data_IF_654753481083
#
_entry.id   IF_654753481083
#
_cell.length_a   1.000
_cell.length_b   1.000
_cell.length_c   1.000
_cell.angle_alpha   90.00
_cell.angle_beta   90.00
_cell.angle_gamma   90.00
#
_symmetry.space_group_name_H-M   'P 1'
#
loop_
_entity.id
_entity.type
_entity.pdbx_description
1 polymer ?
#
# COMPACT_ATOMS: atom_id res chain seq x y z
N UNK A 1 -7.11 31.55 10.65
CA UNK A 1 -6.84 31.19 9.30
C UNK A 1 -5.95 29.78 9.09
N UNK A 2 -6.66 28.57 8.73
CA UNK A 2 -6.19 27.83 8.78
C UNK A 2 -5.10 27.94 7.70
N UNK A 3 -4.00 27.72 7.80
CA UNK A 3 -3.13 27.40 6.08
C UNK A 3 -3.30 25.80 5.81
N UNK A 4 -4.55 25.53 4.97
CA UNK A 4 -4.61 24.46 4.65
C UNK A 4 -3.52 24.42 3.72
N UNK A 5 -2.28 24.10 3.94
CA UNK A 5 -0.96 23.93 3.04
C UNK A 5 -1.76 22.52 3.14
N UNK A 6 -2.04 22.26 1.86
CA UNK A 6 -2.68 20.61 1.40
C UNK A 6 -1.16 19.97 0.37
N UNK A 7 -0.93 19.46 1.25
CA UNK A 7 0.48 18.65 0.37
C UNK A 7 -0.31 18.29 -0.60
N UNK A 8 0.28 18.35 -1.79
CA UNK A 8 -0.56 18.12 -3.03
C UNK A 8 -0.06 16.50 -3.16
N UNK A 9 1.24 16.05 -2.78
CA UNK A 9 1.93 14.70 -2.83
C UNK A 9 1.08 13.36 -1.62
N UNK A 10 0.28 13.87 -0.56
CA UNK A 10 -0.23 13.50 0.39
C UNK A 10 -1.66 13.28 0.39
N UNK A 11 -1.48 11.68 0.11
CA UNK A 11 -3.42 11.07 -0.11
C UNK A 11 -3.35 10.18 1.21
N UNK A 12 -4.62 10.62 1.76
CA UNK A 12 -5.55 9.68 2.74
C UNK A 12 -6.57 9.04 2.21
N UNK A 13 -6.41 7.68 2.03
CA UNK A 13 -7.32 6.84 1.42
C UNK A 13 -8.61 6.45 2.07
N UNK A 14 -9.55 5.93 1.36
CA UNK A 14 -10.60 5.92 2.23
C UNK A 14 -11.23 4.60 2.83
N UNK A 15 -12.08 4.06 3.68
CA UNK A 15 -11.93 3.54 4.66
C UNK A 15 -12.13 1.90 4.45
N UNK A 16 -12.68 2.15 2.51
CA UNK A 16 -12.83 0.44 2.59
C UNK A 16 -11.46 0.06 1.48
N UNK A 17 -10.14 0.67 1.44
CA UNK A 17 -8.97 0.26 1.59
C UNK A 17 -8.99 -1.25 2.18
N UNK A 18 -8.55 -1.82 1.33
CA UNK A 18 -7.83 -3.02 2.70
C UNK A 18 -6.46 -3.24 2.49
N UNK A 19 -5.87 -3.63 3.19
CA UNK A 19 -4.18 -4.19 3.79
C UNK A 19 -3.60 -5.73 3.19
N UNK A 20 -3.01 -5.44 2.38
CA UNK A 20 -2.71 -6.71 1.69
C UNK A 20 -1.39 -7.11 1.92
N UNK A 21 -0.21 -8.33 2.25
CA UNK A 21 0.75 -8.09 2.46
C UNK A 21 1.69 -7.11 3.40
N UNK A 22 0.83 -7.21 4.81
CA UNK A 22 1.05 -5.68 5.93
C UNK A 22 2.19 -6.15 6.45
N UNK A 23 3.21 -5.93 5.99
CA UNK A 23 4.47 -5.88 7.10
C UNK A 23 4.74 -4.46 7.61
N UNK A 24 3.72 -4.25 8.76
CA UNK A 24 3.77 -3.12 9.24
C UNK A 24 4.23 -3.03 11.00
N UNK A 25 4.65 -4.22 11.80
CA UNK A 25 4.98 -4.26 12.81
C UNK A 25 6.21 -4.29 12.55
N UNK A 26 6.60 -6.00 11.80
CA UNK A 26 8.03 -6.01 11.61
C UNK A 26 8.53 -5.83 10.23
N UNK A 27 9.47 -5.01 10.07
CA UNK A 27 10.39 -4.55 8.62
C UNK A 27 10.86 -5.78 8.05
N UNK A 28 10.75 -5.70 6.45
CA UNK A 28 11.03 -7.05 5.95
C UNK A 28 11.92 -6.71 5.04
N UNK A 29 12.82 -7.19 4.50
CA UNK A 29 13.58 -7.42 3.64
C UNK A 29 13.12 -8.45 2.22
N UNK A 30 13.69 -7.04 1.58
CA UNK A 30 13.07 -7.98 -0.19
C UNK A 30 14.75 -7.80 -0.96
N UNK A 31 15.00 -9.51 -1.28
CA UNK A 31 16.10 -9.53 -2.16
C UNK A 31 17.00 -9.06 -1.37
N UNK A 32 17.51 -9.47 -0.05
CA UNK A 32 18.89 -8.82 0.54
C UNK A 32 19.03 -7.31 0.82
N UNK A 33 18.07 -6.84 0.18
CA UNK A 33 17.93 -5.39 0.66
C UNK A 33 17.60 -4.63 2.28
N UNK A 34 17.64 -3.61 2.39
CA UNK A 34 17.51 -2.86 3.92
C UNK A 34 15.69 -3.24 3.89
N UNK A 35 15.95 -4.13 5.42
CA UNK A 35 14.37 -4.28 5.68
C UNK A 35 13.55 -2.90 6.06
N UNK A 36 12.75 -3.17 5.23
CA UNK A 36 11.19 -2.10 5.32
C UNK A 36 10.20 -2.63 5.87
N UNK A 37 9.06 -1.72 6.52
CA UNK A 37 7.94 -1.86 6.55
C UNK A 37 6.99 -1.74 5.32
N UNK A 38 5.69 -2.02 5.12
CA UNK A 38 5.65 -2.30 3.62
C UNK A 38 3.98 -2.48 3.73
N UNK A 39 2.83 -2.33 2.73
CA UNK A 39 1.73 -2.84 2.82
C UNK A 39 1.31 -2.48 1.16
N UNK A 40 0.55 -3.34 0.84
CA UNK A 40 -0.43 -3.14 -0.16
C UNK A 40 -1.67 -2.49 0.19
N UNK A 41 -1.90 -1.51 -0.63
CA UNK A 41 -2.93 -0.72 -0.42
C UNK A 41 -4.34 -1.42 -1.40
N UNK A 42 -5.33 -2.28 -1.26
CA UNK A 42 -6.07 -2.42 -2.60
C UNK A 42 -6.77 -1.50 -2.10
N UNK A 43 -7.59 -0.55 -3.25
CA UNK A 43 -8.37 0.54 -3.34
C UNK A 43 -8.95 -0.04 -4.51
N UNK A 44 -10.60 -0.52 -4.00
CA UNK A 44 -11.67 -0.66 -4.86
C UNK A 44 -12.31 0.42 -6.09
N UNK A 45 -11.96 0.70 -7.03
CA UNK A 45 -12.48 1.13 -8.35
C UNK A 45 -13.53 1.96 -8.18
N UNK A 46 -14.84 1.08 -7.55
CA UNK A 46 -15.81 1.95 -7.02
C UNK A 46 -15.45 3.51 -6.37
N UNK A 47 -14.34 3.16 -5.25
CA UNK A 47 -13.81 4.38 -4.86
C UNK A 47 -13.08 5.49 -5.45
N UNK A 48 -13.94 6.13 -6.08
CA UNK A 48 -13.36 7.11 -6.87
C UNK A 48 -12.64 8.33 -6.47
N UNK A 49 -13.53 8.71 -5.30
CA UNK A 49 -12.49 9.77 -4.52
C UNK A 49 -11.73 9.40 -4.23
N UNK A 50 -10.79 8.35 -3.77
CA UNK A 50 -9.19 8.03 -3.44
C UNK A 50 -8.74 7.69 -4.70
N UNK A 51 -9.03 6.96 -6.14
CA UNK A 51 -8.44 6.93 -7.01
C UNK A 51 -8.23 8.45 -7.56
N UNK A 52 -9.03 9.63 -7.60
CA UNK A 52 -8.66 10.55 -8.26
C UNK A 52 -7.47 11.45 -7.63
N UNK A 53 -7.50 11.16 -6.39
CA UNK A 53 -6.25 11.70 -4.92
C UNK A 53 -5.18 11.23 -5.37
N UNK A 54 -5.54 9.70 -5.94
CA UNK A 54 -3.81 9.46 -5.88
C UNK A 54 -3.88 9.90 -7.25
N UNK A 55 -3.98 9.70 -8.41
CA UNK A 55 -4.00 9.97 -9.80
C UNK A 55 -3.43 11.17 -9.29
N UNK A 56 -4.18 12.44 -9.20
CA UNK A 56 -3.48 13.71 -8.70
C UNK A 56 -2.43 13.81 -7.77
N UNK A 57 -2.31 13.22 -7.13
CA UNK A 57 -0.85 12.68 -6.18
C UNK A 57 0.06 12.87 -6.88
N UNK A 58 0.32 11.73 -8.09
CA UNK A 58 1.17 10.94 -8.13
C UNK A 58 1.39 12.43 -10.08
N UNK A 59 0.72 13.27 -10.65
CA UNK A 59 0.99 13.64 -11.28
C UNK A 59 1.61 14.92 -10.51
N UNK A 60 1.46 15.45 -9.05
CA UNK A 60 2.07 16.93 -8.26
C UNK A 60 3.21 16.08 -8.65
N UNK A 61 3.44 14.81 -7.84
CA UNK A 61 4.72 14.50 -7.41
C UNK A 61 6.24 14.35 -8.82
N UNK A 62 5.19 13.85 -9.91
CA UNK A 62 5.92 13.81 -11.24
C UNK A 62 6.62 15.37 -11.53
N UNK A 63 5.43 16.82 -11.24
CA UNK A 63 5.81 17.91 -11.48
C UNK A 63 6.97 18.58 -10.77
N UNK A 64 6.79 18.03 -9.35
CA UNK A 64 7.36 18.69 -8.53
C UNK A 64 9.13 17.86 -8.12
N UNK A 65 8.84 17.20 -8.85
CA UNK A 65 10.29 16.02 -9.37
C UNK A 65 11.38 16.03 -10.50
N UNK A 66 10.47 16.46 -11.51
CA UNK A 66 11.08 17.06 -12.89
C UNK A 66 12.86 17.10 -12.63
N UNK A 67 13.67 17.85 -12.00
CA UNK A 67 15.00 17.85 -12.12
C UNK A 67 15.36 16.37 -11.35
N UNK A 68 14.95 15.89 -10.95
CA UNK A 68 15.44 14.52 -10.29
C UNK A 68 14.64 13.75 -11.29
N UNK A 69 13.96 13.58 -11.87
CA UNK A 69 13.54 12.11 -12.95
C UNK A 69 14.44 13.04 -14.30
N UNK A 70 14.74 14.28 -14.86
CA UNK A 70 15.58 14.47 -15.57
C UNK A 70 16.92 14.18 -15.45
N UNK A 71 17.35 14.08 -14.17
CA UNK A 71 19.02 13.70 -14.20
C UNK A 71 19.74 14.18 -14.98
N UNK A 72 20.50 13.50 -15.78
CA UNK A 72 21.82 13.88 -16.65
C UNK A 72 21.16 13.59 -17.97
N UNK A 73 20.04 13.27 -18.32
CA UNK A 73 19.29 13.37 -19.32
C UNK A 73 19.26 15.11 -20.18
N UNK A 74 18.68 14.82 -21.14
CA UNK A 74 18.38 16.43 -21.99
C UNK A 74 16.81 16.83 -22.07
N UNK A 75 16.28 15.82 -21.10
CA UNK A 75 14.52 16.33 -21.16
C UNK A 75 14.09 15.57 -19.70
N UNK A 76 12.78 16.04 -19.30
CA UNK A 76 12.29 14.75 -18.40
C UNK A 76 11.64 13.75 -18.83
N UNK A 77 11.41 12.86 -18.51
CA UNK A 77 10.71 11.36 -19.13
C UNK A 77 8.91 11.54 -19.08
N UNK A 78 8.52 11.30 -20.19
CA UNK A 78 6.95 11.44 -19.92
C UNK A 78 6.72 10.52 -18.62
N UNK A 79 5.58 11.19 -18.13
CA UNK A 79 5.03 9.79 -17.08
C UNK A 79 4.59 8.59 -17.15
N UNK A 80 4.18 8.57 -18.64
CA UNK A 80 3.57 7.41 -19.42
C UNK A 80 4.22 6.54 -19.15
N UNK A 81 5.79 6.79 -19.18
CA UNK A 81 7.29 5.71 -19.36
C UNK A 81 7.52 5.15 -18.01
N UNK A 82 7.38 6.03 -17.15
CA UNK A 82 8.07 6.19 -15.51
C UNK A 82 7.39 5.14 -15.09
N UNK A 83 7.81 4.39 -13.93
CA UNK A 83 7.01 3.54 -13.44
C UNK A 83 6.21 3.99 -12.30
N UNK A 84 4.79 4.03 -12.13
CA UNK A 84 4.11 4.70 -11.59
C UNK A 84 3.55 3.94 -10.22
N UNK A 85 2.82 3.38 -9.56
CA UNK A 85 2.70 3.44 -8.07
C UNK A 85 1.10 2.46 -8.37
N UNK A 86 0.38 2.87 -9.15
CA UNK A 86 -0.67 2.76 -9.07
C UNK A 86 -1.20 1.87 -9.92
N UNK A 87 -1.48 0.51 -9.45
CA UNK A 87 -1.47 -0.53 -10.58
C UNK A 87 -2.61 -1.19 -10.66
N UNK A 88 -3.29 -1.73 -11.81
CA UNK A 88 -4.29 -2.31 -12.13
C UNK A 88 -4.40 -3.95 -11.38
N UNK A 89 -5.09 -4.14 -10.39
CA UNK A 89 -5.27 -5.40 -9.38
C UNK A 89 -5.87 -6.93 -10.87
N UNK A 90 -7.15 -6.26 -11.59
CA UNK A 90 -7.08 -7.44 -12.74
C UNK A 90 -6.15 -7.68 -13.57
N UNK A 91 -5.60 -6.40 -13.88
CA UNK A 91 -4.52 -6.94 -15.12
C UNK A 91 -3.41 -7.39 -13.86
N UNK A 92 -2.71 -7.47 -13.28
CA UNK A 92 -1.52 -7.50 -12.31
C UNK A 92 -1.77 -8.92 -11.55
N UNK A 93 -3.03 -8.99 -11.19
CA UNK A 93 -3.08 -9.76 -10.15
C UNK A 93 -4.43 -10.77 -10.39
N UNK A 94 -4.64 -11.37 -11.83
CA UNK A 94 -6.07 -11.61 -12.17
C UNK A 94 -6.29 -13.00 -10.96
N UNK A 95 -5.02 -13.87 -10.73
CA UNK A 95 -5.54 -14.60 -10.20
C UNK A 95 -5.99 -14.59 -8.70
N UNK A 96 -5.85 -13.38 -7.72
CA UNK A 96 -6.05 -13.13 -6.61
C UNK A 96 -7.69 -12.46 -6.29
N UNK A 97 -8.43 -13.19 -5.94
CA UNK A 97 -9.59 -12.51 -5.52
C UNK A 97 -9.92 -11.41 -4.67
N UNK A 98 -8.62 -11.28 -3.54
CA UNK A 98 -8.60 -10.12 -3.12
C UNK A 98 -8.40 -8.59 -4.23
N UNK A 99 -7.77 -9.19 -5.17
CA UNK A 99 -7.65 -7.75 -5.86
C UNK A 99 -8.63 -7.00 -6.99
N UNK A 100 -9.57 -8.49 -7.20
CA UNK A 100 -10.71 -7.98 -8.34
C UNK A 100 -11.41 -6.65 -7.98
N UNK A 101 -11.58 -5.91 -9.18
CA UNK A 101 -12.24 -4.99 -9.01
C UNK A 101 -11.64 -3.44 -8.48
N UNK A 102 -10.37 -3.64 -7.88
CA UNK A 102 -9.83 -3.01 -7.44
C UNK A 102 -8.70 -2.28 -8.08
N UNK A 103 -7.87 -1.43 -7.56
CA UNK A 103 -6.10 -1.02 -8.80
C UNK A 103 -5.67 -1.68 -6.62
N UNK A 104 -4.19 -1.13 -6.90
CA UNK A 104 -3.74 -1.35 -5.45
C UNK A 104 -2.71 -0.49 -5.67
N UNK A 105 -2.00 0.13 -4.50
CA UNK A 105 -0.56 0.63 -4.71
C UNK A 105 0.07 -0.09 -3.07
N UNK A 106 1.64 -0.10 -3.40
CA UNK A 106 2.42 -0.73 -2.65
C UNK A 106 3.26 0.62 -1.78
N UNK A 107 3.39 0.44 -0.81
CA UNK A 107 3.63 1.40 0.08
C UNK A 107 4.31 0.87 1.19
N UNK A 108 5.58 1.57 1.32
CA UNK A 108 6.88 1.07 2.38
C UNK A 108 7.31 2.41 2.87
N UNK A 109 8.10 2.42 4.26
CA UNK A 109 8.93 3.12 4.94
C UNK A 109 9.31 2.53 5.71
N UNK A 110 11.07 2.93 5.64
CA UNK A 110 12.60 3.05 6.56
C UNK A 110 11.55 2.62 8.37
N UNK A 111 11.09 3.55 8.53
CA UNK A 111 10.48 4.07 9.86
C UNK A 111 8.78 3.50 9.84
N UNK A 112 9.03 2.74 11.52
CA UNK A 112 7.37 1.96 11.47
C UNK A 112 6.26 3.04 11.77
N UNK A 113 4.89 2.64 10.71
CA UNK A 113 3.78 3.65 10.66
C UNK A 113 3.30 3.57 12.25
N UNK A 114 2.86 4.60 12.40
CA UNK A 114 2.25 5.20 13.34
C UNK A 114 0.44 4.19 13.21
N UNK A 115 -0.10 3.14 13.67
CA UNK A 115 -1.06 2.65 13.86
C UNK A 115 -2.23 2.57 14.62
N UNK A 116 -3.41 3.35 14.49
CA UNK A 116 -4.14 3.57 15.12
C UNK A 116 -5.62 3.39 14.93
N UNK A 117 -6.37 2.59 16.18
CA UNK A 117 -7.99 2.09 15.71
C UNK A 117 -8.98 3.88 15.08
N UNK A 118 -10.44 3.46 14.80
CA UNK A 118 -11.20 4.52 14.40
C UNK A 118 -10.89 5.47 15.60
N UNK A 119 -11.03 5.70 16.61
CA UNK A 119 -10.89 6.71 17.19
C UNK A 119 -9.85 7.13 17.80
N UNK A 120 -9.00 6.68 17.05
CA UNK A 120 -7.57 7.78 16.51
C UNK A 120 -6.57 7.63 18.11
N UNK A 121 -6.83 6.17 18.50
CA UNK A 121 -6.09 5.46 19.31
C UNK A 121 -5.39 4.57 18.96
N UNK A 122 -3.51 4.33 19.69
CA UNK A 122 -2.78 4.03 19.42
C UNK A 122 -3.39 2.23 20.00
N UNK A 123 -3.13 1.12 18.53
CA UNK A 123 -3.48 -0.31 18.20
C UNK A 123 -2.35 -0.83 18.98
N UNK A 124 -1.77 -1.43 19.86
CA UNK A 124 -0.93 -2.14 20.61
C UNK A 124 -0.96 -3.72 20.39
N UNK A 125 -2.18 -3.94 20.36
CA UNK A 125 -1.90 -5.27 19.85
C UNK A 125 -1.53 -5.99 18.76
N UNK A 126 -0.92 -6.89 18.43
CA UNK A 126 -0.19 -7.09 16.89
C UNK A 126 -1.38 -7.71 16.13
N UNK A 127 -2.08 -8.49 17.14
CA UNK A 127 -2.94 -9.67 16.25
C UNK A 127 -4.34 -8.73 15.70
N UNK A 128 -4.31 -7.27 16.41
CA UNK A 128 -5.31 -6.50 15.83
C UNK A 128 -5.66 -6.15 14.20
N UNK A 129 -4.14 -5.90 13.69
CA UNK A 129 -3.51 -5.72 12.54
C UNK A 129 -2.89 -6.66 11.62
N UNK A 130 -3.15 -7.08 11.02
CA UNK A 130 -3.52 -8.36 9.61
C UNK A 130 -3.57 -7.98 8.20
N UNK A 131 -2.87 -9.09 7.81
CA UNK A 131 -3.53 -8.72 6.18
C UNK A 131 -4.77 -9.31 5.85
N UNK A 132 -5.53 -8.36 5.09
CA UNK A 132 -7.66 -8.52 5.33
C UNK A 132 -7.87 -7.15 6.08
N UNK A 133 -7.21 -6.77 7.05
CA UNK A 133 -8.14 -5.77 7.53
C UNK A 133 -8.48 -4.62 6.60
N UNK A 134 -9.56 -3.99 6.97
CA UNK A 134 -10.23 -2.51 6.14
C UNK A 134 -9.56 -1.58 7.01
N UNK A 135 -9.19 -0.45 6.27
CA UNK A 135 -8.60 0.79 6.90
C UNK A 135 -8.46 1.89 6.50
N UNK A 136 -7.97 3.34 6.52
CA UNK A 136 -7.00 3.93 5.80
C UNK A 136 -5.69 4.25 6.01
N UNK A 137 -5.32 4.67 5.05
CA UNK A 137 -3.68 4.93 4.88
C UNK A 137 -3.50 6.08 4.36
N UNK A 138 -2.72 6.92 5.79
CA UNK A 138 -1.55 8.02 5.39
C UNK A 138 -0.62 7.96 4.27
N UNK A 139 -0.58 8.14 3.13
CA UNK A 139 0.81 7.82 1.81
C UNK A 139 1.24 9.14 1.24
N UNK A 140 2.09 9.11 1.06
CA UNK A 140 3.04 9.89 0.31
C UNK A 140 3.40 9.69 -1.10
N UNK A 141 3.20 10.03 -2.12
CA UNK A 141 4.33 10.12 -3.27
C UNK A 141 5.20 11.33 -3.64
N UNK A 142 6.25 10.05 -3.93
CA UNK A 142 7.78 11.35 -4.50
C UNK A 142 8.28 10.61 -5.71
N UNK A 143 9.01 11.29 -6.56
CA UNK A 143 9.37 10.91 -7.82
C UNK A 143 11.27 10.67 -7.05
N UNK A 144 11.56 9.75 -7.74
CA UNK A 144 12.92 8.74 -7.81
C UNK A 144 13.65 8.96 -8.73
N UNK A 145 15.12 8.66 -8.68
CA UNK A 145 16.13 8.34 -9.86
C UNK A 145 17.37 7.96 -8.97
N UNK A 146 17.48 6.21 -9.15
CA UNK A 146 18.17 5.40 -8.96
C UNK A 146 18.94 5.14 -9.93
N UNK A 147 19.99 5.68 -10.06
CA UNK A 147 20.83 4.64 -11.17
C UNK A 147 20.37 4.98 -12.28
N UNK A 148 19.63 5.92 -13.25
CA UNK A 148 18.79 5.72 -14.17
C UNK A 148 17.51 4.87 -14.31
N UNK A 149 17.13 4.59 -12.91
CA UNK A 149 15.84 3.42 -12.44
C UNK A 149 14.88 5.04 -11.80
N UNK A 150 13.85 5.48 -13.35
CA UNK A 150 12.98 6.77 -12.56
C UNK A 150 11.78 6.06 -12.23
N UNK A 151 11.13 6.53 -11.74
CA UNK A 151 9.09 6.80 -11.79
C UNK A 151 8.94 7.34 -10.36
N UNK A 152 7.85 6.72 -10.13
CA UNK A 152 7.21 7.69 -8.87
C UNK A 152 6.92 6.48 -7.63
N UNK A 153 7.08 6.88 -6.47
CA UNK A 153 6.76 5.84 -5.49
C UNK A 153 6.20 6.38 -4.21
N UNK A 154 5.78 5.33 -3.83
CA UNK A 154 4.66 5.62 -2.68
C UNK A 154 5.09 5.27 -1.15
N UNK A 155 5.45 6.40 -0.52
CA UNK A 155 6.00 6.07 0.99
C UNK A 155 4.82 6.09 2.19
N UNK A 156 4.87 4.94 3.01
CA UNK A 156 4.18 4.58 4.00
C UNK A 156 4.51 5.58 5.56
N UNK A 157 3.03 6.11 5.67
CA UNK A 157 3.14 7.48 7.02
C UNK A 157 2.69 6.61 7.94
N UNK A 158 1.43 6.70 8.15
CA UNK A 158 0.20 5.86 9.44
C UNK A 158 -0.78 5.42 8.35
N UNK A 159 -1.12 4.36 9.77
CA UNK A 159 -2.81 3.70 9.02
C UNK A 159 -3.70 3.94 10.15
N UNK A 160 -4.62 3.52 9.84
CA UNK A 160 -6.09 4.13 10.53
C UNK A 160 -6.93 2.32 10.31
N UNK A 161 -6.89 1.54 11.10
CA UNK A 161 -8.03 0.58 11.49
C UNK A 161 -9.44 1.01 11.26
N UNK A 162 -10.19 0.38 10.91
CA UNK A 162 -11.81 0.95 10.41
C UNK A 162 -12.35 -0.40 10.84
N UNK A 163 -12.52 -1.38 10.12
CA UNK A 163 -12.74 -2.96 10.53
C UNK A 163 -12.14 -4.08 10.09
N UNK A 164 -12.56 -5.21 10.84
CA UNK A 164 -11.72 -6.36 10.89
C UNK A 164 -12.32 -7.41 9.41
N UNK A 165 -11.44 -7.59 8.52
CA UNK A 165 -11.80 -8.30 7.42
C UNK A 165 -11.57 -10.02 7.52
N UNK A 166 -11.59 -10.67 6.37
CA UNK A 166 -11.18 -12.19 6.20
C UNK A 166 -9.51 -12.23 6.30
N UNK A 167 -8.80 -12.97 6.49
CA UNK A 167 -7.54 -12.80 6.63
C UNK A 167 -7.02 -13.45 5.28
N UNK A 168 -5.86 -12.61 4.93
CA UNK A 168 -5.73 -12.74 3.29
C UNK A 168 -4.16 -13.34 3.35
N UNK A 169 -4.04 -14.86 3.30
CA UNK A 169 -3.37 -15.51 2.81
C UNK A 169 -2.27 -15.71 4.28
N UNK A 170 -1.53 -16.63 3.99
CA UNK A 170 -0.15 -16.68 5.03
C UNK A 170 -0.48 -18.00 6.06
N UNK A 171 -1.73 -17.87 6.29
CA UNK A 171 -1.58 -18.89 7.94
C UNK A 171 -3.06 -19.76 7.14
N UNK A 172 -2.81 -21.13 7.12
CA UNK A 172 -4.16 -21.81 7.23
C UNK A 172 -4.43 -22.03 8.76
N UNK A 173 -6.12 -21.67 8.63
CA UNK A 173 -6.87 -22.13 10.01
C UNK A 173 -6.55 -23.58 10.53
N UNK A 174 -6.25 -23.34 11.83
CA UNK A 174 -6.41 -24.79 12.67
C UNK A 174 -7.28 -25.67 12.75
N UNK A 175 -8.60 -25.47 12.41
CA UNK A 175 -9.79 -26.07 11.62
C UNK A 175 -9.33 -26.84 10.55
N UNK A 176 -8.87 -26.04 9.63
CA UNK A 176 -8.40 -26.44 8.71
C UNK A 176 -7.45 -27.51 8.44
N UNK A 177 -6.28 -27.45 9.16
CA UNK A 177 -4.98 -27.86 9.17
C UNK A 177 -5.78 -29.39 9.66
N UNK A 178 -6.17 -29.62 10.87
CA UNK A 178 -6.36 -30.92 11.73
C UNK A 178 -7.51 -31.45 10.49
N UNK A 179 -8.22 -30.93 10.30
CA UNK A 179 -9.33 -31.49 9.28
C UNK A 179 -8.83 -32.75 8.49
N UNK A 180 -7.55 -32.16 7.89
CA UNK A 180 -6.67 -33.38 7.10
C UNK A 180 -6.44 -34.88 7.78
N UNK A 181 -5.56 -34.08 8.65
CA UNK A 181 -4.49 -34.95 9.80
C UNK A 181 -5.93 -35.93 10.06
N UNK A 182 -6.95 -35.59 10.75
CA UNK A 182 -8.23 -36.29 10.99
C UNK A 182 -8.37 -37.72 10.25
N UNK A 183 -8.58 -37.20 8.97
CA UNK A 183 -9.23 -38.46 7.86
C UNK A 183 -7.65 -39.58 7.66
N UNK A 184 -6.75 -38.99 7.84
CA UNK A 184 -5.47 -40.27 7.55
C UNK A 184 -5.23 -40.74 8.52
N UNK A 185 -5.85 -40.22 9.60
CA UNK A 185 -5.56 -41.16 10.93
C UNK A 185 -6.61 -42.44 11.07
N UNK A 186 -7.76 -42.53 10.49
CA UNK A 186 -9.07 -43.27 10.50
C UNK A 186 -9.14 -43.78 9.41
N UNK A 187 -8.16 -43.41 8.65
CA UNK A 187 -7.91 -44.50 6.87
C UNK A 187 -6.83 -45.64 7.48
#
# INVERSE_FOLDING_TARGET
MSNNYKNPTKVITGPKTRWSYANVWDPKSINGGTPKYSVSLIIPKSDTTTVKKIEAAIQASYEEGESKLKGNGKSVPSLKVLKTPLRDGDLERPDDAAYADSYFVNANSAAAPGIVDADRQPILERSEVYSGVYGRASINFYAFNSNGNKGIACGLNNLQKIADGEPLGGKSKAEDDFADDDDDFLS
#
